data_IF_558878961997
#
_entry.id   IF_558878961997
#
_cell.length_a   1.000
_cell.length_b   1.000
_cell.length_c   1.000
_cell.angle_alpha   90.00
_cell.angle_beta   90.00
_cell.angle_gamma   90.00
#
_symmetry.space_group_name_H-M   'P 1'
#
loop_
_entity.id
_entity.type
_entity.pdbx_description
1 polymer ?
#
# COMPACT_ATOMS: atom_id res chain seq x y z
N UNK A 1 -7.76 -8.37 -24.63
CA UNK A 1 -8.82 -6.84 -25.69
C UNK A 1 -9.33 -6.13 -24.43
N UNK A 2 -9.73 -6.38 -24.09
CA UNK A 2 -10.67 -5.31 -23.18
C UNK A 2 -10.63 -4.53 -21.77
N UNK A 3 -9.38 -4.46 -21.35
CA UNK A 3 -9.09 -4.14 -20.03
C UNK A 3 -7.94 -2.88 -20.04
N UNK A 4 -8.03 -2.03 -21.14
CA UNK A 4 -7.11 -1.47 -21.08
C UNK A 4 -7.45 -0.19 -19.97
N UNK A 5 -8.39 0.60 -20.04
CA UNK A 5 -8.80 1.35 -19.02
C UNK A 5 -8.59 0.92 -17.43
N UNK A 6 -8.87 -0.34 -17.24
CA UNK A 6 -8.72 -0.64 -16.21
C UNK A 6 -6.85 -0.87 -15.46
N UNK A 7 -6.31 -0.92 -16.75
CA UNK A 7 -5.07 -0.94 -16.61
C UNK A 7 -4.73 0.68 -15.84
N UNK A 8 -5.71 1.21 -16.31
CA UNK A 8 -4.19 2.95 -16.13
C UNK A 8 -5.73 3.54 -14.70
N UNK A 9 -6.79 2.49 -14.07
CA UNK A 9 -6.61 2.99 -12.56
C UNK A 9 -6.03 2.19 -11.90
N UNK A 10 -5.14 0.95 -12.15
CA UNK A 10 -4.58 0.17 -11.37
C UNK A 10 -3.28 1.04 -11.44
N UNK A 11 -2.84 1.78 -12.69
CA UNK A 11 -0.96 2.59 -12.39
C UNK A 11 -1.67 3.88 -11.75
N UNK A 12 -2.89 4.34 -11.71
CA UNK A 12 -3.42 5.25 -10.68
C UNK A 12 -2.83 5.26 -8.78
N UNK A 13 -3.57 4.18 -8.82
CA UNK A 13 -3.37 3.27 -7.57
C UNK A 13 -2.06 2.73 -7.17
N UNK A 14 -1.13 2.77 -8.04
CA UNK A 14 0.85 2.41 -7.87
C UNK A 14 1.12 3.93 -7.27
N UNK A 15 0.83 4.96 -8.20
CA UNK A 15 1.37 6.31 -8.12
C UNK A 15 0.45 6.62 -6.60
N UNK A 16 -0.65 6.72 -6.20
CA UNK A 16 -1.32 6.88 -5.36
C UNK A 16 -0.45 6.78 -3.85
N UNK A 17 -0.29 5.31 -4.11
CA UNK A 17 0.38 4.40 -2.62
C UNK A 17 2.23 5.39 -2.54
N UNK A 18 2.68 5.32 -4.14
CA UNK A 18 4.06 6.13 -4.09
C UNK A 18 4.04 7.24 -3.21
N UNK A 19 3.08 8.14 -3.70
CA UNK A 19 2.64 9.71 -2.55
C UNK A 19 2.36 9.41 -1.61
N UNK A 20 1.20 8.23 -0.55
CA UNK A 20 1.21 8.29 0.15
C UNK A 20 2.30 7.81 1.21
N UNK A 21 2.99 6.24 0.71
CA UNK A 21 3.92 6.03 1.23
C UNK A 21 5.64 7.13 1.47
N UNK A 22 5.47 7.78 0.56
CA UNK A 22 6.75 8.90 0.85
C UNK A 22 6.19 10.10 2.04
N UNK A 23 4.50 10.12 2.11
CA UNK A 23 4.46 11.17 3.35
C UNK A 23 4.52 10.36 4.18
N UNK A 24 3.92 9.40 4.52
CA UNK A 24 4.19 8.50 5.87
C UNK A 24 5.67 8.39 6.11
N UNK A 25 6.41 8.28 5.29
CA UNK A 25 7.95 8.16 5.58
C UNK A 25 8.74 9.96 5.71
N UNK A 26 8.18 10.78 5.18
CA UNK A 26 8.67 12.33 5.28
C UNK A 26 8.20 12.64 7.04
N UNK A 27 6.88 11.89 7.37
CA UNK A 27 6.71 12.47 8.74
C UNK A 27 6.74 11.59 9.85
N UNK A 28 7.29 10.37 9.49
CA UNK A 28 6.85 9.38 10.50
C UNK A 28 5.58 8.39 10.94
N UNK A 29 4.82 9.02 10.49
CA UNK A 29 3.22 9.02 10.67
C UNK A 29 2.76 7.48 10.36
N UNK A 30 3.55 6.52 10.33
CA UNK A 30 3.21 5.48 9.82
C UNK A 30 1.88 4.83 11.52
N UNK A 31 2.89 4.83 12.32
CA UNK A 31 1.32 4.70 13.39
C UNK A 31 -0.02 4.69 13.96
N UNK A 32 0.13 6.30 13.45
CA UNK A 32 -0.98 7.31 13.45
C UNK A 32 -1.77 7.01 12.55
N UNK A 33 -1.25 6.80 11.20
CA UNK A 33 -2.01 5.84 9.85
C UNK A 33 -2.64 4.69 9.97
N UNK A 34 -1.99 3.78 11.02
CA UNK A 34 -2.54 2.57 10.94
C UNK A 34 -3.56 2.57 12.17
N UNK A 35 -3.24 2.88 12.89
CA UNK A 35 -4.92 3.51 14.17
C UNK A 35 -5.78 3.86 13.10
N UNK A 36 -5.64 5.03 12.65
CA UNK A 36 -6.45 6.17 11.73
C UNK A 36 -7.79 4.97 10.67
N UNK A 37 -6.33 4.35 9.93
CA UNK A 37 -7.14 3.71 8.41
C UNK A 37 -7.93 1.83 9.19
N UNK A 38 -7.58 1.88 9.98
CA UNK A 38 -7.75 0.86 11.26
C UNK A 38 -9.49 0.82 11.19
N UNK A 39 -9.60 2.28 12.22
CA UNK A 39 -10.76 2.71 12.94
C UNK A 39 -11.78 3.21 11.55
N UNK A 40 -11.51 4.19 10.33
CA UNK A 40 -11.51 4.03 9.34
C UNK A 40 -12.33 2.58 8.38
N UNK A 41 -11.51 1.62 8.23
CA UNK A 41 -11.75 0.55 7.69
C UNK A 41 -13.21 -0.19 8.43
N UNK A 42 -13.08 -0.36 10.08
CA UNK A 42 -14.08 -0.56 11.40
C UNK A 42 -15.50 0.16 10.80
N UNK A 43 -15.20 1.13 10.79
CA UNK A 43 -16.23 2.43 10.97
C UNK A 43 -17.18 2.27 9.67
N UNK A 44 -16.25 1.81 8.65
CA UNK A 44 -17.03 1.49 6.77
C UNK A 44 -17.81 0.03 7.18
N UNK A 45 -17.41 -0.66 7.49
CA UNK A 45 -17.62 -1.83 7.94
C UNK A 45 -18.98 -1.89 8.77
N UNK A 46 -19.02 -1.00 9.45
CA UNK A 46 -20.16 -0.99 10.61
C UNK A 46 -20.94 -0.37 9.56
N UNK A 47 -21.21 0.86 9.14
CA UNK A 47 -21.78 1.31 8.44
C UNK A 47 -22.69 0.54 7.08
N UNK A 48 -22.01 -0.17 6.67
CA UNK A 48 -22.48 -1.20 5.73
C UNK A 48 -23.42 -2.11 6.19
N UNK A 49 -23.38 -2.46 7.37
CA UNK A 49 -23.68 -3.84 7.82
C UNK A 49 -24.77 -3.35 8.82
N UNK A 50 -25.35 -2.22 9.17
CA UNK A 50 -26.01 -1.35 9.61
C UNK A 50 -26.81 -0.91 8.79
N UNK A 51 -26.50 -1.01 7.38
CA UNK A 51 -27.88 -0.69 6.55
C UNK A 51 -28.95 -1.35 6.19
N UNK A 52 -29.66 -0.99 6.81
CA UNK A 52 -31.60 -1.60 6.74
C UNK A 52 -31.76 -2.10 5.55
N UNK A 53 -31.33 -1.32 4.04
CA UNK A 53 -31.36 -1.67 2.84
C UNK A 53 -31.03 -2.75 2.93
N UNK A 54 -29.60 -3.33 3.12
CA UNK A 54 -29.06 -4.50 2.72
C UNK A 54 -28.90 -5.58 3.46
N UNK A 55 -29.53 -6.29 4.86
CA UNK A 55 -29.98 -6.70 6.09
C UNK A 55 -29.89 -8.35 5.84
N UNK A 56 -30.96 -7.91 4.33
CA UNK A 56 -31.30 -9.74 4.17
C UNK A 56 -29.87 -10.51 3.45
N UNK A 57 -29.14 -9.37 2.90
CA UNK A 57 -27.98 -9.88 1.23
C UNK A 57 -26.78 -9.74 1.81
N UNK A 58 -26.58 -8.95 3.31
CA UNK A 58 -25.33 -9.05 3.66
C UNK A 58 -24.98 -10.29 3.78
N UNK A 59 -23.40 -11.04 3.77
CA UNK A 59 -23.01 -12.28 3.84
C UNK A 59 -22.27 -11.67 5.97
N UNK A 60 -23.08 -12.41 6.88
CA UNK A 60 -22.71 -12.19 8.23
C UNK A 60 -21.53 -12.37 8.42
N UNK A 61 -20.52 -13.36 7.95
CA UNK A 61 -19.39 -13.27 8.05
C UNK A 61 -18.65 -12.88 7.55
N UNK A 62 -18.45 -11.98 6.59
CA UNK A 62 -17.70 -10.71 5.78
C UNK A 62 -17.40 -10.00 6.64
N UNK A 63 -18.82 -9.37 7.52
CA UNK A 63 -18.80 -8.08 8.06
C UNK A 63 -18.68 -8.59 9.77
N UNK A 64 -18.06 -9.46 10.07
CA UNK A 64 -18.08 -10.17 11.15
C UNK A 64 -17.23 -9.12 11.67
N UNK A 65 -16.76 -8.83 12.98
CA UNK A 65 -15.45 -8.40 14.29
C UNK A 65 -15.31 -9.46 15.35
N UNK A 66 -13.77 -9.47 15.41
CA UNK A 66 -13.45 -10.29 16.21
C UNK A 66 -13.48 -9.35 17.17
N UNK A 67 -13.06 -10.14 18.33
CA UNK A 67 -13.23 -9.34 19.93
C UNK A 67 -12.17 -8.70 20.06
N UNK A 68 -10.56 -8.87 19.39
CA UNK A 68 -9.65 -7.91 19.73
C UNK A 68 -9.51 -7.29 18.33
N UNK A 69 -10.37 -6.88 17.18
CA UNK A 69 -10.92 -6.00 16.52
C UNK A 69 -11.74 -4.87 17.26
N UNK A 70 -12.55 -4.96 18.19
CA UNK A 70 -13.66 -4.36 18.83
C UNK A 70 -12.81 -3.76 20.29
N UNK A 71 -11.51 -4.28 20.65
CA UNK A 71 -11.18 -3.78 21.86
C UNK A 71 -10.08 -3.26 21.14
N UNK A 72 -9.18 -3.38 19.92
CA UNK A 72 -8.24 -2.26 19.50
C UNK A 72 -9.39 -1.08 18.75
N UNK A 73 -10.48 -1.10 18.28
CA UNK A 73 -11.49 -0.27 18.33
C UNK A 73 -11.69 1.10 19.13
N UNK A 74 -11.95 0.57 20.41
CA UNK A 74 -12.24 1.14 21.41
C UNK A 74 -11.02 1.90 22.01
N UNK A 75 -9.77 1.56 21.88
CA UNK A 75 -9.01 1.64 22.40
C UNK A 75 -8.56 3.36 21.53
N UNK A 76 -7.92 2.84 20.13
CA UNK A 76 -7.85 3.69 18.81
C UNK A 76 -9.10 5.22 19.16
N UNK A 77 -10.45 4.69 19.47
CA UNK A 77 -11.70 5.64 19.30
C UNK A 77 -10.99 6.81 20.77
N UNK A 78 -10.71 6.11 21.53
CA UNK A 78 -10.43 7.60 22.42
C UNK A 78 -8.92 8.26 22.64
N UNK A 79 -8.37 7.70 21.42
CA UNK A 79 -6.62 8.05 21.14
C UNK A 79 -7.11 9.62 20.25
N UNK A 80 -8.52 8.83 19.20
CA UNK A 80 -8.86 10.07 18.10
C UNK A 80 -7.72 10.49 17.12
N UNK A 81 -7.17 9.22 16.54
CA UNK A 81 -5.89 9.88 15.60
C UNK A 81 -6.34 10.93 14.60
N UNK A 82 -5.02 12.12 14.75
CA UNK A 82 -5.81 12.87 13.47
C UNK A 82 -4.94 12.60 12.33
N UNK A 83 -5.13 12.00 11.39
CA UNK A 83 -4.16 11.65 10.16
C UNK A 83 -5.20 12.23 8.87
N UNK A 84 -4.25 12.92 8.30
CA UNK A 84 -4.81 13.55 7.07
C UNK A 84 -3.56 13.18 5.97
N UNK A 85 -4.92 12.97 4.77
CA UNK A 85 -4.62 12.53 3.50
C UNK A 85 -3.55 13.47 3.04
N UNK A 86 -2.47 13.46 2.90
CA UNK A 86 -1.54 14.23 1.64
C UNK A 86 -2.08 14.81 0.37
N UNK A 87 -1.39 15.75 -0.36
CA UNK A 87 -2.06 16.27 -1.79
C UNK A 87 -1.47 15.72 -2.76
N UNK A 88 -1.68 14.89 -3.08
CA UNK A 88 -1.00 13.96 -4.46
C UNK A 88 0.25 15.02 -5.20
N UNK A 89 -0.11 16.09 -5.53
CA UNK A 89 0.90 17.22 -6.08
C UNK A 89 1.80 17.71 -5.13
N UNK A 90 1.73 17.80 -3.87
CA UNK A 90 2.18 18.46 -3.03
C UNK A 90 3.29 17.23 -2.96
N UNK A 91 2.96 16.40 -2.71
CA UNK A 91 3.93 15.18 -2.39
C UNK A 91 4.83 14.99 -3.59
N UNK A 92 4.62 15.00 -4.81
CA UNK A 92 5.15 15.03 -6.57
C UNK A 92 6.12 15.57 -6.69
N UNK A 93 5.87 17.42 -6.21
CA UNK A 93 6.81 18.28 -5.86
C UNK A 93 7.78 18.06 -5.64
N UNK A 94 7.54 17.70 -4.26
CA UNK A 94 8.78 17.96 -2.70
C UNK A 94 9.40 16.54 -3.18
N UNK A 95 9.24 15.21 -4.00
CA UNK A 95 10.30 14.88 -4.46
C UNK A 95 11.12 14.79 -6.23
N UNK A 96 10.40 16.17 -6.04
CA UNK A 96 11.23 16.61 -7.91
C UNK A 96 10.65 15.83 -8.53
N UNK A 97 9.68 15.29 -8.76
CA UNK A 97 8.73 14.03 -9.90
C UNK A 97 7.09 14.47 -10.17
N UNK A 98 7.16 16.12 -10.27
CA UNK A 98 5.49 16.59 -10.85
C UNK A 98 5.38 16.28 -12.09
N UNK A 99 6.43 15.56 -12.90
CA UNK A 99 6.05 14.97 -13.80
C UNK A 99 5.30 13.58 -14.04
N UNK A 100 4.93 12.77 -12.56
CA UNK A 100 4.75 11.82 -11.84
C UNK A 100 3.36 12.20 -11.80
N UNK A 101 3.06 12.61 -11.24
CA UNK A 101 1.77 14.06 -11.09
C UNK A 101 0.96 13.67 -12.23
N UNK A 102 1.15 14.70 -13.18
CA UNK A 102 0.58 15.43 -14.19
C UNK A 102 0.86 14.38 -15.25
N UNK A 103 1.29 13.76 -15.79
CA UNK A 103 0.92 12.52 -16.46
C UNK A 103 0.58 11.03 -16.14
N UNK A 104 0.90 10.72 -15.06
CA UNK A 104 0.59 9.38 -14.54
C UNK A 104 -1.08 9.64 -13.56
N UNK A 105 -0.73 10.41 -12.35
CA UNK A 105 -1.80 10.75 -11.78
C UNK A 105 -3.28 11.52 -11.83
N UNK A 106 -3.02 12.37 -12.80
CA UNK A 106 -4.23 13.46 -13.20
C UNK A 106 -4.75 13.18 -14.47
N UNK A 107 -3.90 12.55 -15.20
CA UNK A 107 -3.78 12.05 -16.49
C UNK A 107 -4.99 11.08 -16.34
N UNK A 108 -4.21 9.69 -15.64
CA UNK A 108 -5.00 8.47 -15.70
C UNK A 108 -6.04 8.33 -14.38
N UNK A 109 -6.69 9.86 -14.05
CA UNK A 109 -7.59 10.04 -12.99
C UNK A 109 -8.99 10.21 -14.61
N UNK A 110 -8.67 10.75 -15.47
CA UNK A 110 -9.61 10.70 -16.88
C UNK A 110 -10.23 9.46 -17.28
N UNK A 111 -9.12 8.18 -16.90
CA UNK A 111 -10.21 7.04 -16.66
C UNK A 111 -10.69 6.42 -15.45
N UNK A 112 -11.07 7.18 -14.50
CA UNK A 112 -11.47 6.55 -13.07
C UNK A 112 -12.49 7.83 -12.65
N UNK A 113 -12.86 8.53 -13.46
CA UNK A 113 -13.96 9.55 -13.44
C UNK A 113 -14.51 9.80 -14.37
N UNK A 114 -15.87 10.22 -14.47
CA UNK A 114 -16.50 10.29 -15.75
C UNK A 114 -16.03 11.66 -16.72
N UNK A 115 -16.18 11.56 -17.82
CA UNK A 115 -15.38 12.70 -18.82
C UNK A 115 -16.61 12.78 -19.55
N UNK A 116 -16.00 14.36 -20.26
CA UNK A 116 -17.08 15.11 -20.83
C UNK A 116 -17.26 14.15 -22.35
N UNK A 117 -16.61 13.45 -22.92
CA UNK A 117 -16.15 11.92 -24.01
C UNK A 117 -16.78 10.83 -23.75
N UNK A 118 -16.87 10.68 -22.14
CA UNK A 118 -17.10 9.42 -22.02
C UNK A 118 -18.77 8.87 -23.07
N UNK A 119 -18.74 7.31 -23.50
CA UNK A 119 -20.05 7.22 -24.22
C UNK A 119 -19.24 7.62 -25.95
N UNK A 120 -18.66 8.43 -26.65
CA UNK A 120 -18.34 8.71 -27.43
C UNK A 120 -17.40 7.16 -28.21
N UNK A 121 -16.75 6.49 -27.29
CA UNK A 121 -16.28 5.13 -27.90
C UNK A 121 -17.71 4.49 -28.45
N UNK A 122 -18.38 4.28 -27.19
CA UNK A 122 -19.83 3.51 -27.24
C UNK A 122 -20.35 3.90 -28.25
N UNK A 123 -20.53 5.15 -28.47
CA UNK A 123 -21.49 5.51 -29.69
C UNK A 123 -20.72 5.18 -31.07
N UNK A 124 -19.29 5.52 -31.42
CA UNK A 124 -18.91 5.36 -32.19
C UNK A 124 -18.61 3.55 -32.72
N UNK A 125 -18.34 2.42 -31.48
CA UNK A 125 -18.10 1.46 -31.58
C UNK A 125 -19.77 0.44 -32.24
N UNK A 126 -20.79 0.98 -32.15
CA UNK A 126 -22.26 1.04 -31.86
C UNK A 126 -22.42 1.46 -33.62
N UNK A 127 -22.18 2.71 -33.69
CA UNK A 127 -22.22 3.18 -35.31
C UNK A 127 -21.43 2.87 -36.46
N UNK A 128 -20.26 2.63 -36.54
CA UNK A 128 -19.40 2.87 -36.73
C UNK A 128 -19.14 3.41 -37.69
N UNK A 129 -18.96 4.86 -37.57
CA UNK A 129 -18.82 5.71 -38.36
C UNK A 129 -17.39 6.42 -38.38
N UNK A 130 -17.00 6.14 -37.31
CA UNK A 130 -15.77 6.90 -37.23
C UNK A 130 -14.65 5.73 -36.52
N UNK A 131 -13.42 5.29 -37.51
CA UNK A 131 -12.53 4.71 -37.54
C UNK A 131 -11.07 5.63 -36.75
N UNK A 132 -10.52 5.17 -35.29
CA UNK A 132 -9.38 5.28 -35.02
C UNK A 132 -8.41 4.85 -36.04
N UNK A 133 -7.22 5.35 -36.62
CA UNK A 133 -5.95 4.70 -37.48
C UNK A 133 -4.84 4.40 -36.61
N UNK A 134 -5.13 3.94 -35.38
CA UNK A 134 -4.05 4.10 -34.17
C UNK A 134 -4.36 3.57 -32.65
N UNK A 135 -3.78 2.24 -33.38
CA UNK A 135 -3.69 1.62 -31.82
C UNK A 135 -2.85 1.95 -30.94
N UNK A 136 -3.64 2.07 -29.58
CA UNK A 136 -2.96 2.83 -28.87
C UNK A 136 -1.46 1.86 -28.14
N UNK A 137 -0.72 2.16 -28.39
CA UNK A 137 0.90 2.16 -27.51
C UNK A 137 0.96 1.45 -25.87
N UNK A 138 0.26 0.23 -25.87
CA UNK A 138 0.11 -0.24 -24.58
C UNK A 138 1.23 -0.54 -23.43
N UNK A 139 2.92 -0.44 -24.03
CA UNK A 139 4.19 -0.57 -23.50
C UNK A 139 4.34 0.61 -21.85
N UNK A 140 3.75 1.50 -23.01
CA UNK A 140 3.58 2.70 -21.81
C UNK A 140 3.55 2.93 -20.60
N UNK A 141 2.16 2.31 -20.29
CA UNK A 141 1.32 2.21 -18.97
C UNK A 141 2.15 0.74 -18.40
N UNK A 142 2.63 -0.05 -19.36
CA UNK A 142 3.23 -1.51 -18.54
C UNK A 142 4.62 -0.70 -17.84
N UNK A 143 5.69 0.10 -18.61
CA UNK A 143 6.45 0.35 -18.30
C UNK A 143 6.44 1.46 -17.35
N UNK A 144 5.69 2.76 -17.14
CA UNK A 144 5.23 3.46 -16.53
C UNK A 144 5.03 2.35 -14.88
N UNK A 145 4.03 1.51 -15.24
CA UNK A 145 3.92 0.58 -13.97
C UNK A 145 4.94 0.18 -13.05
N UNK A 146 5.45 -0.59 -14.16
CA UNK A 146 7.45 -0.91 -13.27
C UNK A 146 7.98 -0.02 -12.97
N UNK A 147 7.97 1.17 -13.14
CA UNK A 147 9.25 2.06 -12.54
C UNK A 147 8.40 2.46 -11.53
N UNK A 148 6.90 2.70 -11.41
CA UNK A 148 6.24 3.37 -10.20
C UNK A 148 6.28 1.84 -9.12
N UNK A 149 6.49 0.83 -9.55
CA UNK A 149 6.73 -0.49 -8.96
C UNK A 149 7.71 -0.19 -8.07
N UNK A 150 9.02 -0.02 -8.58
CA UNK A 150 10.18 0.21 -8.09
C UNK A 150 10.65 1.14 -7.58
N UNK A 151 10.08 2.17 -7.90
CA UNK A 151 10.40 3.78 -6.55
C UNK A 151 9.31 3.25 -5.76
N UNK A 152 8.21 2.56 -5.27
CA UNK A 152 7.28 2.06 -4.15
C UNK A 152 8.14 1.06 -3.52
N UNK A 153 9.26 -0.03 -4.17
CA UNK A 153 9.60 -0.39 -3.30
C UNK A 153 10.84 -0.33 -2.66
N UNK A 154 11.57 1.09 -3.78
CA UNK A 154 12.52 1.53 -3.00
C UNK A 154 12.47 2.58 -1.50
N UNK A 155 11.38 3.47 -2.10
CA UNK A 155 10.51 4.06 -0.90
C UNK A 155 10.16 3.16 0.34
N UNK A 156 9.51 2.00 0.13
CA UNK A 156 9.16 0.90 1.35
C UNK A 156 10.76 0.37 2.27
N UNK A 157 11.50 0.35 1.59
CA UNK A 157 12.56 0.04 1.68
C UNK A 157 13.75 0.96 2.14
N UNK A 158 13.55 2.30 1.84
CA UNK A 158 14.09 3.24 2.91
C UNK A 158 13.56 3.78 4.07
N UNK A 159 12.39 3.77 3.70
CA UNK A 159 11.27 4.07 4.95
C UNK A 159 11.49 2.98 6.32
N UNK A 160 11.87 1.81 5.87
CA UNK A 160 11.61 0.48 6.29
C UNK A 160 12.91 0.92 7.35
N UNK A 161 12.86 0.24 8.03
CA UNK A 161 14.50 0.42 9.11
C UNK A 161 15.32 -1.00 8.83
N UNK A 162 14.65 -1.72 8.72
CA UNK A 162 15.49 -3.34 7.62
C UNK A 162 16.59 -3.83 8.76
N UNK A 163 16.86 -3.39 10.25
CA UNK A 163 17.51 -3.26 11.50
C UNK A 163 18.03 -4.87 11.28
N UNK A 164 16.88 -5.76 11.42
CA UNK A 164 16.62 -6.98 11.67
C UNK A 164 17.71 -7.53 10.50
N UNK A 165 17.83 -7.22 9.53
CA UNK A 165 18.69 -7.49 8.21
C UNK A 165 20.37 -7.51 8.86
N UNK A 166 20.73 -6.28 8.89
CA UNK A 166 21.85 -6.35 9.69
C UNK A 166 22.45 -7.31 10.94
N UNK A 167 21.29 -7.29 11.71
CA UNK A 167 21.43 -8.62 13.01
C UNK A 167 22.23 -10.12 12.82
N UNK A 168 20.82 -10.19 11.47
CA UNK A 168 20.72 -11.67 10.90
C UNK A 168 22.03 -12.03 10.36
N UNK A 169 22.25 -10.88 9.34
CA UNK A 169 23.78 -11.45 8.38
C UNK A 169 24.76 -10.91 9.43
N UNK A 170 25.12 -10.31 10.72
CA UNK A 170 26.18 -9.99 11.58
C UNK A 170 26.06 -11.87 12.25
N UNK A 171 24.86 -12.46 12.80
CA UNK A 171 25.01 -13.18 13.26
C UNK A 171 26.00 -14.70 12.22
N UNK A 172 24.91 -14.38 11.19
CA UNK A 172 25.81 -15.56 10.15
C UNK A 172 26.84 -15.27 10.21
N UNK A 173 27.81 -14.25 9.78
CA UNK A 173 29.20 -13.97 10.06
C UNK A 173 29.84 -14.22 10.86
N UNK A 174 29.62 -14.04 11.89
CA UNK A 174 30.29 -14.13 13.23
C UNK A 174 30.02 -16.00 13.61
N UNK A 175 29.34 -16.50 13.28
CA UNK A 175 28.61 -18.20 13.38
C UNK A 175 29.99 -18.67 12.46
N UNK A 176 30.25 -18.18 11.22
CA UNK A 176 31.27 -18.86 10.38
C UNK A 176 32.72 -18.94 10.99
N UNK A 177 32.77 -17.40 11.11
CA UNK A 177 33.51 -16.96 12.14
C UNK A 177 33.90 -18.06 13.29
N UNK A 178 33.26 -18.23 14.06
CA UNK A 178 33.67 -19.15 15.29
C UNK A 178 33.82 -20.55 14.81
N UNK A 179 33.13 -21.19 13.76
CA UNK A 179 33.73 -21.77 12.84
C UNK A 179 35.29 -22.41 12.31
N UNK A 180 35.80 -20.93 12.43
CA UNK A 180 37.37 -21.17 12.15
C UNK A 180 38.33 -20.71 12.79
N UNK A 181 37.86 -19.61 13.65
CA UNK A 181 38.60 -19.44 15.08
C UNK A 181 37.99 -19.68 16.46
N UNK A 182 37.10 -20.38 16.79
CA UNK A 182 36.73 -20.41 17.67
C UNK A 182 35.98 -19.37 18.85
N UNK A 183 35.25 -18.32 18.08
CA UNK A 183 34.87 -17.08 18.14
C UNK A 183 33.60 -17.49 18.82
N UNK A 184 33.09 -16.88 20.23
CA UNK A 184 32.19 -16.71 20.58
C UNK A 184 30.89 -15.38 20.32
N UNK A 185 31.24 -14.42 19.58
CA UNK A 185 30.50 -13.43 19.28
C UNK A 185 29.37 -13.96 18.67
N UNK A 186 29.31 -14.94 18.00
CA UNK A 186 27.95 -15.15 17.63
C UNK A 186 26.83 -15.26 18.72
N UNK A 187 27.27 -15.73 20.05
CA UNK A 187 26.27 -15.79 21.24
C UNK A 187 25.83 -14.30 21.31
N UNK A 188 26.33 -12.81 21.55
CA UNK A 188 25.91 -11.78 21.44
C UNK A 188 25.21 -11.32 20.24
N UNK A 189 25.38 -11.66 19.05
CA UNK A 189 24.12 -11.16 17.82
C UNK A 189 23.03 -12.11 17.80
N UNK A 190 23.10 -13.27 18.80
CA UNK A 190 22.25 -14.36 19.01
C UNK A 190 21.13 -13.69 20.13
N UNK A 191 21.96 -13.33 21.32
CA UNK A 191 20.68 -11.82 22.34
C UNK A 191 20.43 -11.12 21.71
N UNK A 192 21.06 -10.30 20.89
CA UNK A 192 20.50 -9.28 20.57
C UNK A 192 19.08 -9.56 19.41
N UNK A 193 19.38 -10.95 18.53
CA UNK A 193 17.98 -11.18 17.88
C UNK A 193 17.05 -11.98 18.85
N UNK A 194 17.40 -12.45 19.50
CA UNK A 194 16.33 -12.63 20.83
C UNK A 194 15.61 -11.64 21.32
N UNK A 195 16.47 -10.37 21.79
CA UNK A 195 15.89 -9.13 22.73
C UNK A 195 14.91 -8.41 21.46
N UNK A 196 15.55 -8.50 20.24
CA UNK A 196 14.63 -7.78 19.31
C UNK A 196 13.21 -9.10 19.02
N UNK A 197 13.31 -9.62 19.09
CA UNK A 197 12.11 -10.66 18.75
C UNK A 197 10.72 -10.17 20.19
N UNK A 198 10.89 -9.61 21.38
CA UNK A 198 10.32 -9.24 22.33
C UNK A 198 9.67 -7.67 21.94
N UNK A 199 10.72 -6.87 20.89
CA UNK A 199 10.60 -5.89 20.66
C UNK A 199 9.85 -5.66 19.53
N UNK A 200 10.08 -6.08 18.63
CA UNK A 200 9.16 -6.27 17.46
C UNK A 200 8.13 -7.58 16.46
N UNK A 201 8.04 -8.28 17.84
CA UNK A 201 7.07 -9.42 17.68
C UNK A 201 7.54 -10.13 15.85
N UNK A 202 8.54 -10.68 16.01
CA UNK A 202 9.12 -11.17 14.82
C UNK A 202 9.00 -12.99 14.50
N UNK A 203 8.57 -13.55 15.24
CA UNK A 203 7.95 -14.70 14.86
C UNK A 203 6.73 -15.20 16.09
N UNK A 204 5.43 -14.58 15.66
CA UNK A 204 3.89 -14.72 15.86
C UNK A 204 4.09 -16.46 15.38
N UNK A 205 3.87 -17.36 16.10
CA UNK A 205 3.46 -18.97 15.63
C UNK A 205 2.35 -18.64 14.43
N UNK A 206 2.94 -19.30 13.19
CA UNK A 206 1.93 -19.47 12.51
C UNK A 206 0.77 -20.53 12.73
N UNK A 207 -0.15 -19.49 13.04
CA UNK A 207 -1.43 -21.06 13.30
C UNK A 207 -1.51 -22.25 12.49
N UNK A 208 -0.94 -23.23 13.03
CA UNK A 208 -1.12 -24.17 12.01
C UNK A 208 -2.67 -24.46 12.12
N UNK A 209 -2.73 -24.13 10.85
CA UNK A 209 -3.76 -24.95 10.17
C UNK A 209 -3.88 -26.23 9.50
#
# INVERSE_FOLDING_TARGET
MERYHDCWILYRALIDRLFHLRALADNNDFLIFDDWSFMRQYEYRHRVRSDPEFKDTLNPEVFRDTHEERERYQEIKKRSPKWKRPHAETIAKKMGCEFLYKYSYDYASTHVHPMANDGDEDFRRLTGLIQYDQPLDRRVILNNSCLTLVLLIQEGLNAGTLHWRTLVYDFLKHFMDSLRSGSKEYGITFIKIVEMKEEMGLCQKRSSG
#
